data_IF_660378209013
#
_entry.id   IF_660378209013
#
_cell.length_a   1.000
_cell.length_b   1.000
_cell.length_c   1.000
_cell.angle_alpha   90.00
_cell.angle_beta   90.00
_cell.angle_gamma   90.00
#
_symmetry.space_group_name_H-M   'P 1'
#
loop_
_entity.id
_entity.type
_entity.pdbx_description
1 polymer ?
#
# COMPACT_ATOMS: atom_id res chain seq x y z
N UNK A 1 0.53 8.38 12.49
CA UNK A 1 0.79 7.55 12.52
C UNK A 1 2.43 7.07 12.38
N UNK A 2 3.29 6.04 12.85
CA UNK A 2 4.52 6.05 12.77
C UNK A 2 4.81 5.13 11.88
N UNK A 3 5.98 5.39 11.44
CA UNK A 3 6.34 4.00 10.06
C UNK A 3 7.55 3.80 11.41
N UNK A 4 7.94 2.31 11.64
CA UNK A 4 8.80 2.17 12.15
C UNK A 4 10.02 2.07 11.76
N UNK A 5 11.11 2.11 12.28
CA UNK A 5 12.40 2.41 11.74
C UNK A 5 13.19 1.45 10.46
N UNK A 6 12.65 0.20 11.34
CA UNK A 6 13.28 -0.86 10.23
C UNK A 6 12.15 -1.24 8.80
N UNK A 7 11.04 -0.29 8.95
CA UNK A 7 10.29 -0.85 7.42
C UNK A 7 10.68 -0.40 6.59
N UNK A 8 9.87 -1.33 5.77
CA UNK A 8 10.16 -1.07 3.74
C UNK A 8 9.31 -0.92 3.05
N UNK A 9 9.50 -0.42 1.81
CA UNK A 9 8.26 -0.23 1.11
C UNK A 9 7.40 -1.69 0.77
N UNK A 10 6.05 -2.15 0.95
CA UNK A 10 5.98 -2.72 0.66
C UNK A 10 6.15 -4.06 -1.21
N UNK A 11 6.32 -2.73 -1.92
CA UNK A 11 6.32 -2.71 -2.99
C UNK A 11 7.92 -3.23 -3.29
N UNK A 12 8.55 -2.26 -3.16
CA UNK A 12 10.45 -2.66 -3.86
C UNK A 12 11.02 -2.26 -2.84
N UNK A 13 10.80 -2.65 -1.88
CA UNK A 13 11.43 -2.52 -0.44
C UNK A 13 12.65 -1.43 -0.28
N UNK A 14 12.39 -0.26 -1.03
CA UNK A 14 13.13 1.08 -0.19
C UNK A 14 12.41 1.24 0.90
N UNK A 15 14.17 1.56 1.85
CA UNK A 15 13.80 1.96 3.51
C UNK A 15 13.71 3.46 3.22
N UNK A 16 13.24 4.31 2.60
CA UNK A 16 13.47 6.05 2.87
C UNK A 16 12.49 5.99 2.02
N UNK A 17 11.90 7.32 2.38
CA UNK A 17 10.56 8.27 2.59
C UNK A 17 8.97 7.38 2.49
N UNK A 18 9.10 6.77 3.39
CA UNK A 18 8.28 5.91 3.61
C UNK A 18 6.55 6.72 4.08
N UNK A 19 6.11 6.32 3.59
CA UNK A 19 4.43 6.89 3.84
C UNK A 19 3.99 5.60 4.14
N UNK A 20 2.47 6.03 4.93
CA UNK A 20 1.03 4.90 4.76
C UNK A 20 0.31 5.01 4.34
N UNK A 21 -0.12 4.27 3.19
CA UNK A 21 -1.01 4.54 2.32
C UNK A 21 -2.57 3.57 2.47
N UNK A 22 -3.55 4.07 2.97
CA UNK A 22 -4.66 3.15 2.94
C UNK A 22 -5.39 2.45 1.99
N UNK A 23 -5.42 0.75 1.79
CA UNK A 23 -5.96 0.36 0.91
C UNK A 23 -7.22 1.17 0.17
N UNK A 24 -7.87 0.84 1.63
CA UNK A 24 -9.50 1.41 1.33
C UNK A 24 -9.51 2.89 1.89
N UNK A 25 -9.64 3.81 0.98
CA UNK A 25 -9.96 5.53 1.53
C UNK A 25 -10.39 5.86 2.16
N UNK A 26 -10.17 6.81 3.19
CA UNK A 26 -10.63 7.58 4.13
C UNK A 26 -12.19 8.01 3.44
N UNK A 27 -12.30 8.33 2.31
CA UNK A 27 -12.99 9.20 1.69
C UNK A 27 -13.32 11.26 2.17
N UNK A 28 -13.96 11.97 1.91
CA UNK A 28 -14.45 12.59 2.20
C UNK A 28 -15.22 12.81 3.53
N UNK A 29 -13.94 13.35 4.81
CA UNK A 29 -14.71 13.68 5.92
C UNK A 29 -14.17 12.88 7.15
N UNK A 30 -13.12 12.02 6.58
CA UNK A 30 -12.34 11.45 7.37
C UNK A 30 -13.41 9.79 7.93
N UNK A 31 -13.00 8.58 7.45
CA UNK A 31 -13.71 7.93 7.82
C UNK A 31 -13.50 7.38 9.32
N UNK A 32 -14.26 7.54 10.03
CA UNK A 32 -13.48 6.72 11.84
C UNK A 32 -14.02 5.10 11.75
N UNK A 33 -14.36 4.52 10.48
CA UNK A 33 -14.76 2.93 10.59
C UNK A 33 -13.78 2.34 11.29
N UNK A 34 -13.74 1.49 12.44
CA UNK A 34 -12.73 0.36 12.63
C UNK A 34 -11.96 -0.26 11.79
N UNK A 35 -12.49 -0.72 10.55
CA UNK A 35 -11.76 -1.29 9.20
C UNK A 35 -11.09 -0.05 8.20
N UNK A 36 -11.59 0.51 8.35
CA UNK A 36 -10.61 1.72 7.72
C UNK A 36 -9.55 1.95 8.92
N UNK A 37 -9.20 1.83 9.33
CA UNK A 37 -8.11 2.29 10.85
C UNK A 37 -7.43 1.30 10.63
N UNK A 38 -8.05 -0.39 10.40
CA UNK A 38 -7.49 -1.41 10.87
C UNK A 38 -5.72 -1.75 10.08
N UNK A 39 -5.08 -2.44 10.86
CA UNK A 39 -3.74 -2.33 10.11
C UNK A 39 -3.83 -2.99 8.66
N UNK A 40 -4.69 -4.00 8.50
CA UNK A 40 -4.60 -4.72 7.65
C UNK A 40 -5.21 -3.68 6.15
N UNK A 41 -6.17 -2.99 6.64
CA UNK A 41 -6.04 -1.80 5.76
C UNK A 41 -5.09 -0.94 5.30
N UNK A 42 -3.91 -0.64 5.91
CA UNK A 42 -2.48 0.16 5.84
C UNK A 42 -1.75 -0.61 5.46
N UNK A 43 -0.67 0.07 4.26
CA UNK A 43 0.63 -0.38 3.98
C UNK A 43 1.54 0.51 3.58
N UNK A 44 2.93 0.18 3.83
CA UNK A 44 4.31 0.86 3.97
C UNK A 44 4.53 0.96 2.48
N UNK A 45 4.43 2.24 2.09
CA UNK A 45 4.94 2.59 0.42
C UNK A 45 6.53 3.44 0.81
N UNK A 46 7.07 3.51 -0.64
CA UNK A 46 7.93 4.93 -0.50
C UNK A 46 7.11 5.76 -1.53
N UNK A 47 7.47 7.10 -1.40
CA UNK A 47 6.65 8.21 -2.22
C UNK A 47 6.86 7.58 -3.45
N UNK A 48 7.61 7.03 -4.10
CA UNK A 48 7.28 7.32 -5.66
C UNK A 48 6.22 5.98 -5.81
N UNK A 49 6.21 4.92 -5.25
CA UNK A 49 5.72 3.70 -5.26
C UNK A 49 3.93 4.18 -4.79
N UNK A 50 3.95 5.25 -4.16
CA UNK A 50 2.70 5.69 -3.07
C UNK A 50 1.57 6.74 -4.62
N UNK A 51 3.25 7.03 -4.97
CA UNK A 51 1.93 8.32 -6.09
C UNK A 51 1.46 7.55 -7.37
N UNK A 52 2.65 6.41 -8.08
CA UNK A 52 2.03 5.59 -8.82
C UNK A 52 0.46 5.18 -8.87
N UNK A 53 0.13 4.77 -7.09
CA UNK A 53 -1.04 4.25 -7.03
C UNK A 53 -2.08 5.24 -6.82
N UNK A 54 -1.50 6.65 -6.21
CA UNK A 54 -2.49 7.61 -6.23
C UNK A 54 -2.55 8.18 -7.60
N UNK A 55 -1.78 8.28 -7.98
CA UNK A 55 -2.15 8.52 -10.01
C UNK A 55 -2.94 7.77 -10.57
N UNK A 56 -3.56 6.41 -9.82
CA UNK A 56 -4.02 5.27 -10.33
C UNK A 56 -3.02 4.56 -12.10
N UNK A 57 -1.74 4.82 -12.00
CA UNK A 57 -1.41 3.79 -12.66
C UNK A 57 -1.27 2.58 -12.33
N UNK A 58 -0.90 2.04 -10.98
CA UNK A 58 -1.22 0.78 -10.27
C UNK A 58 -2.31 0.96 -9.42
N UNK A 59 -2.77 -0.44 -9.98
CA UNK A 59 -3.66 -1.05 -8.87
C UNK A 59 -3.23 -1.81 -7.65
N UNK A 60 -3.02 -1.50 -6.28
CA UNK A 60 -3.10 -2.59 -5.30
C UNK A 60 -3.82 -3.31 -4.60
N UNK A 61 -3.94 -4.45 -5.10
CA UNK A 61 -4.28 -5.68 -4.03
C UNK A 61 -3.93 -5.82 -2.89
N UNK A 62 -4.55 -6.00 -1.80
CA UNK A 62 -3.96 -7.15 -0.17
C UNK A 62 -4.80 -7.73 -0.25
N UNK A 63 -4.34 -9.06 0.21
CA UNK A 63 -4.62 -9.80 1.27
C UNK A 63 -4.13 -9.76 2.47
N UNK A 64 -4.23 -10.58 3.37
CA UNK A 64 -3.59 -11.59 4.96
C UNK A 64 -2.39 -11.73 4.45
N UNK A 65 -2.36 -12.37 2.93
CA UNK A 65 -1.10 -13.44 2.48
C UNK A 65 -0.17 -12.82 1.48
N UNK A 66 -0.25 -11.94 1.07
CA UNK A 66 -0.09 -11.34 -0.23
C UNK A 66 -0.23 -9.54 -0.47
N UNK A 67 0.59 -8.82 -1.30
CA UNK A 67 0.69 -7.87 -2.11
C UNK A 67 0.55 -8.07 -3.35
N UNK A 68 -0.82 -8.02 -4.02
CA UNK A 68 -0.47 -8.17 -6.02
C UNK A 68 -0.56 -6.55 -6.21
N UNK A 69 0.52 -6.10 -7.19
CA UNK A 69 0.55 -4.89 -7.93
C UNK A 69 0.66 -4.83 -9.45
N UNK A 70 -0.14 -4.51 -9.67
CA UNK A 70 -1.13 -4.43 -11.41
C UNK A 70 -0.93 -2.96 -11.99
N UNK A 71 0.07 -3.28 -13.49
CA UNK A 71 0.04 -1.90 -13.89
C UNK A 71 -1.44 -1.64 -14.37
N UNK A 72 -2.01 -0.83 -14.29
CA UNK A 72 -3.28 -0.20 -14.86
C UNK A 72 -3.90 -0.27 -16.28
N UNK A 73 -2.29 0.25 -17.62
CA UNK A 73 -2.78 0.51 -18.78
C UNK A 73 -2.42 -1.28 -19.36
N UNK A 74 -1.60 -1.57 -18.84
CA UNK A 74 -1.18 -3.39 -19.13
C UNK A 74 -1.95 -4.79 -18.96
N UNK A 75 -2.25 -4.47 -17.73
CA UNK A 75 -2.66 -5.47 -16.41
C UNK A 75 -1.64 -6.43 -16.50
N UNK A 76 -0.55 -5.78 -16.51
CA UNK A 76 0.75 -6.48 -16.31
C UNK A 76 0.86 -6.29 -14.55
N UNK A 77 1.61 -7.56 -13.84
CA UNK A 77 1.79 -7.50 -12.31
C UNK A 77 3.15 -7.11 -12.21
N UNK A 78 2.86 -5.86 -11.66
CA UNK A 78 4.54 -5.30 -12.04
C UNK A 78 5.21 -5.69 -10.10
N UNK A 79 4.20 -6.24 -8.91
CA UNK A 79 4.73 -6.55 -7.70
C UNK A 79 4.55 -8.03 -7.32
N UNK A 80 4.29 -8.52 -6.58
CA UNK A 80 4.26 -9.58 -6.03
C UNK A 80 4.62 -10.04 -4.92
N UNK A 81 4.16 -9.66 -3.30
CA UNK A 81 4.81 -10.23 -2.17
C UNK A 81 3.91 -11.08 -1.36
N UNK A 82 4.46 -12.09 -0.54
CA UNK A 82 4.11 -12.77 0.24
C UNK A 82 4.39 -12.64 1.79
N UNK A 83 3.36 -12.24 2.21
CA UNK A 83 4.09 -11.96 3.83
C UNK A 83 3.86 -13.81 4.96
N UNK A 84 5.17 -13.90 5.33
CA UNK A 84 4.86 -14.82 6.27
C UNK A 84 3.78 -14.68 7.14
N UNK A 85 3.03 -15.88 7.46
CA UNK A 85 2.07 -16.04 8.58
C UNK A 85 2.49 -15.83 10.04
#
# INVERSE_FOLDING_TARGET
MFVAPDSTCEICAASRNLEVHHIEPRRMGGSRRPEIEAPSNKTVLCHSCHTQITEQRWHLERTDRQIVVTEVPTGEVVARRLFDP
#
